data_IF_325515244550
#
_entry.id   IF_325515244550
#
_cell.length_a   1.000
_cell.length_b   1.000
_cell.length_c   1.000
_cell.angle_alpha   90.00
_cell.angle_beta   90.00
_cell.angle_gamma   90.00
#
_symmetry.space_group_name_H-M   'P 1'
#
loop_
_entity.id
_entity.type
_entity.pdbx_description
1 polymer ?
#
# COMPACT_ATOMS: atom_id res chain seq x y z
N UNK A 1 -19.29 19.91 -24.04
CA UNK A 1 -18.78 20.34 -23.10
C UNK A 1 -18.07 19.18 -22.32
N UNK A 2 -19.13 17.87 -22.29
CA UNK A 2 -18.45 16.63 -21.87
C UNK A 2 -17.61 16.15 -22.97
N UNK A 3 -18.33 16.35 -24.09
CA UNK A 3 -17.41 15.44 -25.65
C UNK A 3 -15.65 16.35 -25.72
N UNK A 4 -16.13 17.96 -25.19
CA UNK A 4 -14.82 18.76 -25.35
C UNK A 4 -13.89 18.63 -24.15
N UNK A 5 -14.50 17.72 -23.23
CA UNK A 5 -13.61 17.41 -21.66
C UNK A 5 -12.49 15.71 -22.25
N UNK A 6 -13.66 15.34 -22.73
CA UNK A 6 -13.26 13.61 -23.67
C UNK A 6 -12.41 14.18 -24.08
N UNK A 7 -12.34 14.84 -25.47
CA UNK A 7 -11.27 14.74 -26.53
C UNK A 7 -10.01 15.81 -25.30
N UNK A 8 -10.04 16.39 -24.77
CA UNK A 8 -9.36 16.79 -23.92
C UNK A 8 -8.74 15.59 -22.76
N UNK A 9 -8.80 15.20 -22.77
CA UNK A 9 -8.54 13.78 -21.78
C UNK A 9 -7.76 12.75 -22.40
N UNK A 10 -8.48 12.54 -23.76
CA UNK A 10 -7.79 11.57 -24.66
C UNK A 10 -6.27 12.49 -25.46
N UNK A 11 -6.73 13.51 -25.37
CA UNK A 11 -5.44 14.42 -26.27
C UNK A 11 -4.21 14.56 -25.34
N UNK A 12 -4.29 14.16 -24.32
CA UNK A 12 -3.00 14.72 -23.00
C UNK A 12 -2.67 13.44 -22.63
N UNK A 13 -2.76 11.78 -23.15
CA UNK A 13 -2.53 10.45 -22.66
C UNK A 13 -2.48 10.16 -21.25
N UNK A 14 -3.37 10.94 -20.48
CA UNK A 14 -3.30 11.06 -19.20
C UNK A 14 -4.44 10.46 -18.53
N UNK A 15 -4.64 8.90 -18.60
CA UNK A 15 -5.22 8.22 -18.08
C UNK A 15 -5.82 7.90 -16.91
N UNK A 16 -6.91 8.73 -16.07
CA UNK A 16 -6.87 8.77 -14.58
C UNK A 16 -6.60 7.58 -13.85
N UNK A 17 -7.20 6.38 -14.59
CA UNK A 17 -6.51 5.15 -13.89
C UNK A 17 -4.99 5.07 -13.54
N UNK A 18 -4.15 5.92 -14.23
CA UNK A 18 -2.82 5.62 -14.23
C UNK A 18 -2.39 6.65 -12.87
N UNK A 19 -3.15 7.48 -12.93
CA UNK A 19 -2.87 8.76 -11.67
C UNK A 19 -3.40 7.86 -10.42
N UNK A 20 -4.49 7.52 -10.36
CA UNK A 20 -4.96 6.63 -9.35
C UNK A 20 -4.52 5.67 -8.88
N UNK A 21 -3.79 4.90 -10.13
CA UNK A 21 -2.64 3.42 -9.73
C UNK A 21 -1.50 4.25 -9.22
N UNK A 22 -0.90 5.13 -9.31
CA UNK A 22 0.37 5.85 -8.77
C UNK A 22 -0.05 6.36 -7.40
N UNK A 23 -1.44 6.76 -6.98
CA UNK A 23 -1.76 7.29 -5.92
C UNK A 23 -1.76 6.25 -5.17
N UNK A 24 -2.60 4.85 -5.48
CA UNK A 24 -2.32 4.06 -4.49
C UNK A 24 -1.02 3.43 -3.83
N UNK A 25 -0.26 3.31 -4.90
CA UNK A 25 1.54 2.54 -5.13
C UNK A 25 2.00 3.42 -3.80
N UNK A 26 2.06 4.99 -4.31
CA UNK A 26 2.49 6.44 -3.12
C UNK A 26 2.11 5.67 -1.65
N UNK A 27 0.76 5.84 -1.33
CA UNK A 27 0.22 5.80 -0.30
C UNK A 27 0.46 4.37 0.17
N UNK A 28 0.89 2.84 -0.13
CA UNK A 28 1.05 2.09 0.21
C UNK A 28 2.56 1.87 0.66
N UNK A 29 3.40 2.71 -0.27
CA UNK A 29 5.09 2.78 -0.07
C UNK A 29 4.93 3.94 1.21
N UNK A 30 4.72 4.71 1.04
CA UNK A 30 4.57 5.92 2.12
C UNK A 30 3.97 5.08 4.34
N UNK A 31 3.22 3.94 3.61
CA UNK A 31 2.82 3.37 4.67
C UNK A 31 4.00 2.14 5.49
N UNK A 32 4.43 1.47 4.22
CA UNK A 32 5.31 0.27 4.38
C UNK A 32 6.41 0.93 5.43
N UNK A 33 6.89 2.14 4.87
CA UNK A 33 8.09 2.93 5.11
C UNK A 33 7.83 3.31 7.02
N UNK A 34 6.38 3.84 7.37
CA UNK A 34 6.17 3.99 8.11
C UNK A 34 6.23 2.79 9.49
N UNK A 35 5.94 1.94 9.14
CA UNK A 35 5.89 0.42 9.70
C UNK A 35 7.25 -0.25 9.85
N UNK A 36 7.84 0.02 9.03
CA UNK A 36 9.35 -0.23 9.00
C UNK A 36 10.15 0.14 10.05
N UNK A 37 9.80 1.97 10.22
CA UNK A 37 10.04 2.71 11.15
C UNK A 37 9.67 2.02 12.59
N UNK A 38 8.73 1.87 12.68
CA UNK A 38 7.86 1.20 13.94
C UNK A 38 9.07 0.25 14.00
N UNK A 39 8.61 -1.10 13.57
CA UNK A 39 9.67 -1.88 13.63
C UNK A 39 11.12 -1.89 14.30
N UNK A 40 12.04 -1.18 13.29
CA UNK A 40 13.72 -0.53 13.96
C UNK A 40 13.27 -0.14 15.52
N UNK A 41 12.63 1.20 15.36
CA UNK A 41 11.92 1.58 16.94
C UNK A 41 12.23 0.45 18.26
N UNK A 42 11.22 -0.56 17.52
CA UNK A 42 10.67 -1.96 18.76
C UNK A 42 11.93 -2.60 18.88
N UNK A 43 12.50 -3.15 17.70
CA UNK A 43 13.85 -3.98 17.76
C UNK A 43 15.08 -3.15 18.32
N UNK A 44 15.31 -1.85 18.30
CA UNK A 44 16.20 -1.28 19.16
C UNK A 44 15.77 -1.21 20.94
N UNK A 45 14.77 -1.36 21.13
CA UNK A 45 14.33 -1.07 22.34
C UNK A 45 14.04 -2.41 23.14
N UNK A 46 13.65 -3.71 22.09
CA UNK A 46 13.54 -5.19 22.85
C UNK A 46 15.08 -5.56 22.98
N UNK A 47 15.51 -5.54 22.03
CA UNK A 47 16.69 -6.37 21.54
C UNK A 47 18.16 -5.43 21.29
N UNK A 48 18.34 -4.40 21.39
CA UNK A 48 19.19 -3.92 21.27
C UNK A 48 19.68 -3.44 20.04
N UNK A 49 20.53 -2.17 19.64
CA UNK A 49 20.61 -1.83 18.18
C UNK A 49 21.87 -2.74 17.45
N UNK A 50 22.40 -3.70 17.57
CA UNK A 50 23.18 -4.91 17.51
C UNK A 50 22.37 -5.47 16.48
N UNK A 51 20.73 -5.57 16.71
CA UNK A 51 20.24 -6.64 16.07
C UNK A 51 19.13 -5.57 14.95
N UNK A 52 18.56 -4.19 15.45
CA UNK A 52 18.15 -3.93 14.37
C UNK A 52 19.19 -3.08 13.29
N UNK A 53 20.25 -3.85 12.92
CA UNK A 53 21.21 -3.23 11.46
C UNK A 53 20.37 -3.57 10.54
N UNK A 54 20.11 -5.20 10.20
CA UNK A 54 19.30 -5.57 9.37
C UNK A 54 18.12 -4.71 8.77
N UNK A 55 17.23 -4.49 9.72
CA UNK A 55 16.19 -3.75 9.76
C UNK A 55 16.04 -2.17 9.05
N UNK A 56 17.52 -1.37 9.74
CA UNK A 56 17.65 -0.09 9.47
C UNK A 56 18.45 -0.33 7.89
N UNK A 57 19.38 -1.46 7.55
CA UNK A 57 19.68 -1.51 5.92
C UNK A 57 18.93 -1.50 5.44
N UNK A 58 17.11 -2.22 5.90
CA UNK A 58 15.99 -2.29 4.79
C UNK A 58 15.55 -0.50 4.54
N UNK A 59 15.61 0.29 6.04
CA UNK A 59 15.07 1.50 5.86
C UNK A 59 15.68 2.17 5.10
N UNK A 60 17.21 2.58 5.08
CA UNK A 60 17.99 3.21 4.68
C UNK A 60 18.25 2.49 2.69
N UNK A 61 18.14 1.39 2.23
CA UNK A 61 17.53 0.89 0.82
C UNK A 61 16.59 1.62 0.27
N UNK A 62 14.87 1.45 0.77
CA UNK A 62 13.87 2.12 0.61
C UNK A 62 13.60 3.35 0.40
N UNK A 63 14.28 4.22 1.40
CA UNK A 63 13.97 5.61 1.87
C UNK A 63 15.18 5.98 0.83
N UNK A 64 16.27 5.46 0.23
CA UNK A 64 17.85 6.25 -0.03
C UNK A 64 17.09 5.89 -1.71
N UNK A 65 16.52 5.25 -2.56
CA UNK A 65 16.13 4.63 -3.30
C UNK A 65 14.99 6.06 -3.80
N UNK A 66 13.95 5.96 -2.93
CA UNK A 66 13.45 6.52 -3.20
C UNK A 66 13.67 9.03 -2.84
N UNK A 67 14.42 8.91 -2.32
CA UNK A 67 15.00 9.76 -2.21
C UNK A 67 15.91 10.47 -3.79
N UNK A 68 16.57 9.14 -4.23
CA UNK A 68 17.46 9.29 -5.41
C UNK A 68 16.67 9.67 -6.58
N UNK A 69 15.84 8.94 -6.35
CA UNK A 69 14.76 8.83 -7.86
C UNK A 69 13.91 9.95 -8.07
N UNK A 70 13.39 10.81 -6.82
CA UNK A 70 13.07 12.18 -6.70
C UNK A 70 14.11 13.59 -7.03
N UNK A 71 14.92 12.97 -6.24
CA UNK A 71 15.73 14.62 -6.81
C UNK A 71 16.27 14.41 -8.19
N UNK A 72 16.41 13.24 -8.83
CA UNK A 72 17.06 12.96 -10.25
C UNK A 72 15.41 13.55 -10.75
N UNK A 73 14.17 13.44 -10.41
CA UNK A 73 13.33 14.15 -10.78
C UNK A 73 13.06 15.58 -11.32
N UNK A 74 13.22 15.93 -9.71
CA UNK A 74 13.24 17.66 -9.84
C UNK A 74 14.52 18.44 -10.04
N UNK A 75 15.62 17.69 -9.68
CA UNK A 75 16.88 19.08 -9.69
C UNK A 75 17.86 19.00 -11.11
N UNK A 76 17.45 17.86 -12.06
CA UNK A 76 18.14 17.49 -13.34
C UNK A 76 19.56 17.28 -13.18
N UNK A 77 20.08 16.31 -12.10
CA UNK A 77 21.21 16.07 -12.14
C UNK A 77 21.63 15.36 -13.07
N UNK A 78 22.81 15.03 -13.41
CA UNK A 78 23.43 14.51 -14.10
C UNK A 78 23.15 12.76 -14.26
N UNK A 79 22.84 12.13 -14.95
CA UNK A 79 22.05 10.46 -14.69
C UNK A 79 23.22 9.91 -14.20
N UNK A 80 24.33 10.18 -14.66
CA UNK A 80 25.95 9.51 -14.51
C UNK A 80 25.82 9.42 -12.39
N UNK A 81 25.64 10.62 -11.84
CA UNK A 81 25.89 10.71 -10.56
C UNK A 81 24.97 9.87 -9.66
N UNK A 82 23.83 10.12 -10.16
CA UNK A 82 22.48 9.28 -9.67
C UNK A 82 22.61 7.52 -9.66
N UNK A 83 22.93 7.45 -10.92
CA UNK A 83 23.40 6.07 -11.09
C UNK A 83 24.49 5.57 -10.39
N UNK A 84 25.45 6.21 -9.94
CA UNK A 84 26.88 5.64 -8.68
C UNK A 84 26.21 5.62 -7.44
N UNK A 85 24.91 7.06 -7.39
CA UNK A 85 25.12 6.77 -6.20
C UNK A 85 24.03 5.54 -5.55
N UNK A 86 23.19 5.42 -6.18
CA UNK A 86 21.74 4.12 -6.23
C UNK A 86 23.04 2.63 -5.96
N UNK A 87 23.95 2.82 -6.65
CA UNK A 87 25.05 1.19 -6.54
C UNK A 87 25.29 1.83 -5.38
N UNK A 88 25.80 2.75 -4.81
CA UNK A 88 26.64 2.83 -3.48
C UNK A 88 25.68 2.45 -2.16
N UNK A 89 24.74 3.07 -2.19
CA UNK A 89 23.57 2.73 -1.52
C UNK A 89 22.67 0.85 -1.57
N UNK A 90 23.10 0.36 -2.57
CA UNK A 90 22.88 -0.71 -2.60
C UNK A 90 23.67 -1.66 -2.30
N UNK A 91 25.12 -1.23 -2.69
CA UNK A 91 26.10 -1.99 -1.77
C UNK A 91 26.11 -1.88 -0.37
N UNK A 92 25.93 -1.05 0.02
CA UNK A 92 26.06 -0.30 1.77
C UNK A 92 24.73 -0.76 2.41
N UNK A 93 23.54 -1.09 1.52
CA UNK A 93 22.06 -1.34 1.91
C UNK A 93 21.98 -3.21 2.07
N UNK A 94 22.92 -3.27 0.53
CA UNK A 94 23.11 -5.12 1.03
C UNK A 94 24.05 -5.52 2.09
N UNK A 95 25.03 -5.47 1.93
CA UNK A 95 26.21 -5.37 3.11
C UNK A 95 24.81 -5.74 4.87
N UNK A 96 24.59 -4.27 4.68
CA UNK A 96 23.57 -4.25 6.31
C UNK A 96 22.80 -5.77 6.39
N UNK A 97 22.19 -5.55 5.56
CA UNK A 97 21.03 -6.43 5.19
C UNK A 97 21.71 -8.09 5.29
N UNK A 98 22.64 -8.26 4.71
CA UNK A 98 23.19 -9.82 4.25
C UNK A 98 24.07 -10.73 5.15
N UNK A 99 25.28 -9.04 5.52
CA UNK A 99 26.68 -9.77 6.30
C UNK A 99 26.45 -9.17 8.12
N UNK A 100 25.60 -8.50 8.20
CA UNK A 100 25.20 -7.44 9.49
C UNK A 100 23.76 -7.94 10.03
N UNK A 101 23.54 -8.50 9.55
CA UNK A 101 21.93 -8.87 10.17
C UNK A 101 21.39 -9.14 11.90
N UNK A 102 22.75 -9.66 11.93
CA UNK A 102 23.26 -9.84 13.71
C UNK A 102 24.55 -10.05 14.17
N UNK A 103 25.15 -8.41 14.68
CA UNK A 103 26.77 -8.65 14.92
C UNK A 103 27.14 -9.83 15.79
N UNK A 104 26.34 -10.49 16.84
CA UNK A 104 26.70 -11.60 17.19
C UNK A 104 26.31 -12.73 16.90
N UNK A 105 26.36 -13.39 15.19
CA UNK A 105 26.36 -14.59 15.23
C UNK A 105 27.38 -14.79 14.09
N UNK A 106 27.90 -15.80 13.72
CA UNK A 106 28.65 -16.37 12.70
C UNK A 106 28.62 -15.59 11.35
N UNK A 107 29.38 -15.34 10.84
CA UNK A 107 29.14 -14.31 9.22
C UNK A 107 28.25 -15.44 8.10
N UNK A 108 28.68 -16.59 8.80
CA UNK A 108 28.12 -17.51 6.89
C UNK A 108 26.73 -18.18 7.68
N UNK A 109 26.49 -18.27 9.40
CA UNK A 109 25.16 -18.33 9.44
C UNK A 109 24.22 -16.74 9.25
N UNK A 110 24.86 -15.88 9.41
CA UNK A 110 24.44 -14.13 8.87
C UNK A 110 24.11 -14.23 8.07
N UNK A 111 24.79 -15.20 7.13
CA UNK A 111 24.58 -14.87 5.42
C UNK A 111 22.95 -15.54 5.00
N UNK A 112 22.80 -16.77 5.74
CA UNK A 112 21.95 -17.28 5.58
C UNK A 112 20.27 -17.15 6.03
N UNK A 113 20.87 -16.70 7.33
CA UNK A 113 19.41 -15.99 7.85
C UNK A 113 19.55 -14.50 7.53
N UNK A 114 20.33 -14.02 6.58
CA UNK A 114 20.11 -12.85 6.03
C UNK A 114 19.54 -12.89 4.47
N UNK A 115 19.63 -14.10 3.99
CA UNK A 115 18.89 -14.18 2.70
C UNK A 115 17.56 -14.82 3.02
N UNK A 116 16.91 -15.37 4.61
CA UNK A 116 15.73 -15.89 4.44
C UNK A 116 15.03 -14.41 5.25
N UNK A 117 16.23 -13.88 5.40
CA UNK A 117 14.68 -12.52 6.26
C UNK A 117 14.88 -11.45 5.10
N UNK A 118 15.71 -11.44 4.18
CA UNK A 118 15.48 -10.42 2.81
C UNK A 118 14.21 -11.15 2.12
N UNK A 119 14.01 -12.65 1.72
CA UNK A 119 13.11 -13.16 0.96
C UNK A 119 11.99 -12.97 1.67
N UNK A 120 11.76 -12.90 3.15
CA UNK A 120 10.50 -12.83 4.47
C UNK A 120 10.06 -11.02 4.03
N UNK A 121 10.83 -10.46 4.01
CA UNK A 121 10.83 -9.23 3.70
C UNK A 121 10.00 -8.73 2.07
N UNK A 122 10.92 -9.12 1.27
CA UNK A 122 10.44 -8.85 -0.30
C UNK A 122 9.11 -9.27 -0.57
N UNK A 123 8.85 -10.12 0.38
CA UNK A 123 7.20 -11.14 -0.08
C UNK A 123 6.51 -10.06 0.39
N UNK A 124 6.82 -9.98 1.96
CA UNK A 124 6.15 -9.21 2.99
C UNK A 124 5.60 -7.35 2.17
N UNK A 125 6.55 -7.26 1.40
CA UNK A 125 6.30 -5.58 0.94
C UNK A 125 5.68 -5.68 -0.52
N UNK A 126 5.90 -6.28 -1.09
CA UNK A 126 4.95 -7.15 -2.46
C UNK A 126 3.78 -7.40 -1.57
N UNK A 127 3.65 -7.99 -0.56
CA UNK A 127 1.83 -8.44 -0.22
C UNK A 127 1.37 -7.21 0.15
N UNK A 128 2.17 -6.07 0.52
CA UNK A 128 1.36 -4.91 1.18
C UNK A 128 0.82 -3.74 -0.06
N UNK A 129 1.93 -4.25 -0.73
CA UNK A 129 1.79 -3.21 -2.69
C UNK A 129 0.11 -3.85 -2.86
N UNK A 130 0.55 -4.99 -2.90
CA UNK A 130 -0.78 -5.46 -3.38
C UNK A 130 -2.21 -5.39 -2.96
N UNK A 131 -2.06 -5.20 -1.69
CA UNK A 131 -3.49 -5.07 -1.03
C UNK A 131 -3.77 -3.55 -1.04
N UNK A 132 -3.09 -2.61 -1.45
CA UNK A 132 -3.25 -0.90 -1.72
C UNK A 132 -3.76 -0.98 -3.17
N UNK A 133 -3.20 -1.83 -4.63
CA UNK A 133 -3.61 -2.15 -5.55
C UNK A 133 -5.04 -2.75 -5.62
N UNK A 134 -5.45 -3.36 -4.95
CA UNK A 134 -6.72 -4.01 -4.47
C UNK A 134 -7.85 -2.88 -4.25
N UNK A 135 -7.29 -1.92 -3.22
CA UNK A 135 -8.10 -0.83 -2.74
C UNK A 135 -8.53 0.35 -4.07
N UNK A 136 -7.57 0.47 -5.05
CA UNK A 136 -7.54 0.78 -6.08
C UNK A 136 -8.18 0.38 -7.10
N UNK A 137 -8.24 -0.91 -7.06
CA UNK A 137 -8.86 -1.50 -8.24
C UNK A 137 -10.82 -1.76 -7.25
N UNK A 138 -11.23 -1.71 -6.59
CA UNK A 138 -12.28 -1.76 -5.56
C UNK A 138 -13.15 -0.15 -6.07
N UNK A 139 -11.91 0.97 -5.84
CA UNK A 139 -12.71 2.02 -6.34
C UNK A 139 -13.04 2.44 -7.97
N UNK A 140 -12.18 1.67 -8.88
CA UNK A 140 -12.49 1.95 -10.28
C UNK A 140 -14.08 0.88 -10.60
N UNK A 141 -13.77 -0.36 -9.81
CA UNK A 141 -15.00 -1.29 -10.24
C UNK A 141 -16.13 -0.38 -9.89
N UNK A 142 -16.31 0.37 -8.46
CA UNK A 142 -17.58 0.89 -8.24
C UNK A 142 -17.71 2.44 -9.06
N UNK A 143 -16.94 2.83 -9.47
CA UNK A 143 -16.84 4.22 -10.67
C UNK A 143 -17.38 3.50 -11.66
N UNK A 144 -16.96 2.39 -11.89
CA UNK A 144 -17.83 1.08 -13.19
C UNK A 144 -19.23 1.05 -13.46
N UNK A 145 -19.24 0.71 -12.18
CA UNK A 145 -20.65 -0.19 -11.73
C UNK A 145 -21.87 1.33 -11.49
N UNK A 146 -21.20 2.49 -11.06
CA UNK A 146 -22.20 3.64 -11.43
C UNK A 146 -22.28 4.02 -12.80
N UNK A 147 -21.32 3.93 -13.92
CA UNK A 147 -21.34 4.31 -15.23
C UNK A 147 -22.18 3.32 -15.55
N UNK A 148 -22.15 1.83 -15.24
CA UNK A 148 -22.82 1.16 -15.52
C UNK A 148 -24.52 1.38 -15.63
N UNK A 149 -25.04 1.42 -14.08
CA UNK A 149 -26.10 2.00 -13.86
C UNK A 149 -26.81 2.81 -14.26
N UNK A 150 -26.14 3.72 -14.95
CA UNK A 150 -25.92 5.11 -15.64
C UNK A 150 -27.03 4.85 -17.10
N UNK A 151 -25.83 3.93 -17.73
CA UNK A 151 -26.01 3.54 -19.12
C UNK A 151 -27.22 3.22 -19.24
N UNK A 152 -27.56 2.19 -18.38
CA UNK A 152 -28.76 1.07 -18.22
C UNK A 152 -30.34 2.17 -17.89
N UNK A 153 -30.03 3.02 -17.14
CA UNK A 153 -31.14 4.08 -16.83
C UNK A 153 -31.35 4.77 -18.01
N UNK A 154 -30.62 5.42 -18.93
CA UNK A 154 -30.73 6.13 -20.07
C UNK A 154 -31.21 5.09 -21.30
N UNK A 155 -30.97 4.25 -21.40
CA UNK A 155 -31.39 2.79 -22.24
C UNK A 155 -32.59 2.24 -22.12
N UNK A 156 -32.80 2.35 -20.66
CA UNK A 156 -34.43 1.85 -20.65
C UNK A 156 -35.11 3.03 -20.42
N UNK A 157 -35.09 4.50 -20.96
CA UNK A 157 -35.50 5.17 -20.93
C UNK A 157 -36.47 5.31 -21.94
N UNK A 158 -37.94 4.59 -22.27
CA UNK A 158 -38.50 4.93 -23.17
C UNK A 158 -38.79 6.41 -24.17
N UNK A 159 -39.74 6.40 -24.71
CA UNK A 159 -40.23 7.76 -25.93
C UNK A 159 -41.32 8.40 -25.58
N UNK A 160 -41.91 7.93 -24.15
CA UNK A 160 -42.88 9.00 -23.22
C UNK A 160 -41.80 9.55 -22.22
N UNK A 161 -41.97 11.32 -22.71
CA UNK A 161 -41.13 11.41 -21.50
C UNK A 161 -41.47 11.49 -19.87
N UNK A 162 -42.79 11.10 -18.88
CA UNK A 162 -43.05 10.67 -17.96
C UNK A 162 -42.57 9.95 -17.28
N UNK A 163 -42.75 8.50 -18.34
CA UNK A 163 -42.69 7.02 -17.75
C UNK A 163 -41.04 7.02 -17.87
N UNK A 164 -40.36 7.45 -18.86
CA UNK A 164 -38.97 7.49 -18.81
C UNK A 164 -38.42 7.99 -17.30
N UNK A 165 -38.92 9.35 -17.33
CA UNK A 165 -37.85 9.89 -16.05
C UNK A 165 -38.92 9.12 -14.85
N UNK A 166 -39.59 8.48 -14.69
CA UNK A 166 -40.12 7.86 -13.41
C UNK A 166 -39.30 6.44 -13.33
N UNK A 167 -39.03 5.57 -14.63
CA UNK A 167 -37.74 4.28 -14.42
C UNK A 167 -36.48 4.83 -14.64
N UNK A 168 -36.15 6.11 -14.92
CA UNK A 168 -34.47 6.43 -15.01
C UNK A 168 -34.35 6.47 -13.47
N UNK A 169 -35.63 7.83 -12.88
CA UNK A 169 -35.29 7.70 -11.15
C UNK A 169 -34.87 6.53 -10.44
N UNK A 170 -36.20 5.37 -10.68
CA UNK A 170 -35.85 4.35 -9.62
C UNK A 170 -35.16 3.91 -10.14
N UNK A 171 -34.42 3.25 -11.15
CA UNK A 171 -32.84 2.63 -11.19
C UNK A 171 -31.80 3.30 -10.80
N UNK A 172 -31.82 4.72 -11.29
CA UNK A 172 -30.21 5.16 -10.50
C UNK A 172 -30.33 5.16 -8.90
N UNK A 173 -32.05 5.53 -8.55
CA UNK A 173 -31.86 5.33 -6.90
C UNK A 173 -31.74 3.81 -6.23
N UNK A 174 -31.98 2.83 -6.87
CA UNK A 174 -31.79 1.59 -6.61
C UNK A 174 -30.02 1.25 -6.83
N UNK A 175 -29.72 1.35 -7.98
CA UNK A 175 -28.40 1.11 -8.65
C UNK A 175 -27.28 1.78 -7.61
N UNK A 176 -27.33 3.20 -7.45
CA UNK A 176 -26.55 4.04 -6.43
C UNK A 176 -26.57 3.55 -4.96
N UNK A 177 -28.05 2.99 -4.41
CA UNK A 177 -27.55 2.41 -3.49
C UNK A 177 -27.24 1.46 -3.49
N UNK A 178 -27.22 0.39 -4.14
CA UNK A 178 -26.35 -0.92 -4.35
C UNK A 178 -24.82 -0.75 -4.30
N UNK A 179 -24.34 0.06 -5.14
CA UNK A 179 -23.20 0.94 -5.49
C UNK A 179 -22.42 1.41 -4.16
N UNK A 180 -22.72 1.98 -3.37
CA UNK A 180 -22.93 2.69 -1.92
C UNK A 180 -22.83 1.60 -1.60
N UNK A 181 -23.41 0.78 -0.90
CA UNK A 181 -23.43 -0.28 -0.07
C UNK A 181 -21.96 -1.19 0.04
N UNK A 182 -22.20 -1.98 -1.30
CA UNK A 182 -21.36 -2.70 -1.87
C UNK A 182 -19.81 -2.10 -1.62
N UNK A 183 -19.68 -0.52 -1.79
CA UNK A 183 -18.36 -0.24 -1.91
C UNK A 183 -18.05 0.72 -0.31
N UNK A 184 -19.11 0.66 0.36
CA UNK A 184 -18.38 0.23 2.03
C UNK A 184 -18.17 -0.71 2.70
N UNK A 185 -18.97 -2.33 2.19
CA UNK A 185 -18.45 -3.10 2.77
C UNK A 185 -17.18 -2.82 2.13
N UNK A 186 -16.85 -3.13 0.96
CA UNK A 186 -15.43 -3.18 0.61
C UNK A 186 -14.52 -3.03 1.07
N UNK A 187 -14.24 -1.16 1.31
CA UNK A 187 -14.51 -0.21 2.02
C UNK A 187 -13.97 -0.42 4.06
N UNK A 188 -14.72 -1.35 4.25
CA UNK A 188 -14.52 -1.58 5.61
C UNK A 188 -13.71 -2.67 5.79
N UNK A 189 -13.76 -4.27 5.17
CA UNK A 189 -13.30 -5.23 4.96
C UNK A 189 -11.67 -5.24 4.50
N UNK A 190 -11.10 -4.48 3.39
CA UNK A 190 -10.21 -4.82 2.72
C UNK A 190 -8.93 -3.59 3.84
N UNK A 191 -9.05 -2.62 4.53
CA UNK A 191 -8.74 -1.64 5.40
C UNK A 191 -8.26 -2.67 6.79
N UNK A 192 -9.41 -3.20 7.43
CA UNK A 192 -9.46 -4.49 8.09
C UNK A 192 -8.28 -5.40 8.44
N UNK A 193 -8.15 -6.03 6.82
CA UNK A 193 -7.10 -6.85 6.55
C UNK A 193 -5.57 -6.31 6.50
N UNK A 194 -5.45 -4.96 5.76
CA UNK A 194 -4.41 -4.29 5.84
C UNK A 194 -4.04 -4.11 7.17
N UNK A 195 -4.71 -3.97 8.11
CA UNK A 195 -4.50 -3.43 9.55
C UNK A 195 -3.99 -5.01 10.09
N UNK A 196 -4.42 -5.90 10.25
CA UNK A 196 -4.53 -7.31 10.91
C UNK A 196 -3.90 -8.05 10.66
N UNK A 197 -2.97 -7.83 9.24
CA UNK A 197 -2.66 -9.12 8.22
C UNK A 197 -1.20 -8.56 8.30
N UNK A 198 -1.43 -7.36 7.35
CA UNK A 198 0.17 -6.57 7.34
C UNK A 198 0.85 -6.24 8.00
N UNK A 199 -0.22 -5.26 8.68
CA UNK A 199 0.61 -4.02 9.50
C UNK A 199 1.09 -4.47 10.76
N UNK A 200 0.35 -5.54 11.53
CA UNK A 200 0.40 -6.03 12.51
C UNK A 200 1.71 -7.18 12.42
N UNK A 201 1.86 -7.42 11.31
CA UNK A 201 3.30 -8.87 10.86
C UNK A 201 4.16 -7.70 10.62
N UNK A 202 4.23 -6.42 10.11
CA UNK A 202 5.20 -6.06 9.65
C UNK A 202 5.41 -4.91 10.89
N UNK A 203 4.59 -4.90 11.91
CA UNK A 203 5.31 -4.31 13.07
C UNK A 203 5.96 -5.23 14.09
N UNK A 204 6.12 -6.61 13.59
CA UNK A 204 6.38 -7.53 14.23
C UNK A 204 5.80 -7.42 15.53
N UNK A 205 4.28 -7.65 15.64
CA UNK A 205 3.53 -7.69 16.65
C UNK A 205 3.32 -8.94 17.38
N UNK A 206 4.61 -9.84 17.97
CA UNK A 206 4.21 -10.70 18.75
C UNK A 206 2.85 -11.16 19.61
N UNK A 207 1.97 -11.43 19.06
CA UNK A 207 0.65 -11.25 20.45
C UNK A 207 0.87 -11.96 21.10
N UNK A 208 0.40 -12.23 22.13
CA UNK A 208 0.93 -11.98 23.87
C UNK A 208 0.99 -11.63 24.07
N UNK A 209 0.33 -10.50 24.91
CA UNK A 209 1.00 -9.35 25.95
C UNK A 209 -0.77 -9.95 27.45
N UNK A 210 0.39 -10.30 28.38
CA UNK A 210 -0.51 -10.73 29.46
C UNK A 210 -1.97 -9.52 29.41
N UNK A 211 -2.70 -10.20 29.73
CA UNK A 211 -4.00 -9.25 29.80
C UNK A 211 -4.34 -8.91 31.11
N UNK A 212 -4.16 -7.47 31.69
CA UNK A 212 -4.48 -6.87 32.61
C UNK A 212 -5.59 -6.92 33.53
N UNK A 213 -5.73 -8.01 34.04
CA UNK A 213 -6.88 -8.44 35.23
C UNK A 213 -6.32 -8.09 36.47
N UNK A 214 -6.29 -6.96 36.93
CA UNK A 214 -5.67 -6.78 38.37
C UNK A 214 -6.99 -7.03 39.52
N UNK A 215 -8.49 -6.99 39.52
CA UNK A 215 -9.12 -7.73 40.15
C UNK A 215 -9.67 -9.13 39.62
N UNK A 216 -8.64 -10.26 40.04
CA UNK A 216 -9.23 -11.69 39.61
C UNK A 216 -10.47 -12.00 41.00
N UNK A 217 -11.32 -11.85 41.14
CA UNK A 217 -11.82 -12.42 42.45
C UNK A 217 -11.72 -14.01 42.23
N UNK A 218 -10.96 -14.38 44.01
CA UNK A 218 -10.99 -15.89 43.73
C UNK A 218 -12.14 -16.23 44.55
N UNK A 219 -12.72 -17.46 43.71
CA UNK A 219 -13.80 -17.85 44.35
C UNK A 219 -13.38 -19.08 45.32
N UNK A 220 -13.67 -18.74 46.53
CA UNK A 220 -13.66 -20.04 47.47
C UNK A 220 -14.83 -21.17 46.96
#
# INVERSE_FOLDING_TARGET
IYSSLQDQFEAKNTNINNYLFYLSLIIGGVQIIFGMILKAINEITQFGWKVAVGTLGWLLLLIGMISLFLIGKFTGVDAGVISVAQKVILGVSGSMILLFNNMNRKIYINLGAGLWNTYNMITGILGDLLSYIRLFALGIASAILGFVFNSLAVSMSGDIPVVSVLIMIIILAIGHAINIFMSGLGAFVHPMRLTFVEFYKNAGFTGGGRKYQPFRRMSN
#
